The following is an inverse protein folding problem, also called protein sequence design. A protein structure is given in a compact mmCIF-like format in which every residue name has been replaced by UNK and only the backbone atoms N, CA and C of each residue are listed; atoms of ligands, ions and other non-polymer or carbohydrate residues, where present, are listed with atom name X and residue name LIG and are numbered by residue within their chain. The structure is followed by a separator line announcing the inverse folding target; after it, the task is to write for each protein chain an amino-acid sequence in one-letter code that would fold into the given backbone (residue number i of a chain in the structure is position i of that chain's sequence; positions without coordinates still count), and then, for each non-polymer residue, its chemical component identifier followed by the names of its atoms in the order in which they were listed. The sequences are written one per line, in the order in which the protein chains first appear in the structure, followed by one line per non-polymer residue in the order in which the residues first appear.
data_IF_262277209043
#
_entry.id   IF_262277209043
#
_cell.length_a   1.000
_cell.length_b   1.000
_cell.length_c   1.000
_cell.angle_alpha   90.00
_cell.angle_beta   90.00
_cell.angle_gamma   90.00
#
_symmetry.space_group_name_H-M   'P 1'
#
loop_
_entity.id
_entity.type
_entity.pdbx_description
1 polymer ?
#
# COMPACT_ATOMS: atom_id res chain seq x y z
N UNK A 1 -10.49 -20.25 -73.02
CA UNK A 1 -11.74 -19.60 -71.59
C UNK A 1 -10.52 -19.92 -70.58
N UNK A 2 -8.97 -20.12 -71.19
CA UNK A 2 -7.91 -19.71 -70.07
C UNK A 2 -6.86 -18.47 -69.80
N UNK A 3 -7.50 -17.49 -70.38
CA UNK A 3 -6.59 -16.52 -70.50
C UNK A 3 -6.96 -15.45 -68.99
N UNK A 4 -8.56 -15.58 -68.70
CA UNK A 4 -9.48 -14.56 -67.33
C UNK A 4 -8.67 -14.76 -66.37
N UNK A 5 -8.50 -16.20 -66.12
CA UNK A 5 -7.86 -16.64 -64.47
C UNK A 5 -6.57 -16.26 -64.35
N UNK A 6 -5.86 -16.07 -64.96
CA UNK A 6 -4.26 -15.31 -64.72
C UNK A 6 -4.05 -14.47 -64.47
N UNK A 7 -4.80 -13.36 -64.82
CA UNK A 7 -4.95 -11.94 -64.02
C UNK A 7 -5.76 -12.16 -62.97
N UNK A 8 -6.74 -12.40 -62.22
CA UNK A 8 -6.99 -12.59 -61.21
C UNK A 8 -6.26 -13.27 -60.06
N UNK A 9 -5.29 -14.27 -60.46
CA UNK A 9 -4.53 -14.75 -59.55
C UNK A 9 -3.67 -13.95 -59.37
N UNK A 10 -3.02 -13.20 -60.16
CA UNK A 10 -1.63 -12.30 -60.22
C UNK A 10 -1.80 -10.80 -59.60
N UNK A 11 -3.31 -10.45 -59.15
CA UNK A 11 -3.90 -9.71 -58.66
C UNK A 11 -3.88 -10.19 -57.27
N UNK A 12 -4.41 -11.31 -56.83
CA UNK A 12 -4.02 -11.45 -55.55
C UNK A 12 -3.00 -11.64 -54.63
N UNK A 13 -1.84 -12.27 -55.54
CA UNK A 13 -0.31 -12.11 -55.23
C UNK A 13 0.19 -10.75 -54.87
N UNK A 14 -0.22 -9.70 -55.26
CA UNK A 14 0.20 -8.38 -55.10
C UNK A 14 -0.50 -7.98 -53.32
N UNK A 15 -1.56 -8.37 -53.23
CA UNK A 15 -1.95 -7.88 -51.78
C UNK A 15 -1.20 -8.24 -50.39
N UNK A 16 -0.20 -9.46 -50.82
CA UNK A 16 0.11 -10.06 -49.14
C UNK A 16 1.87 -9.70 -49.21
N UNK A 17 2.13 -8.54 -49.97
CA UNK A 17 3.77 -7.98 -49.53
C UNK A 17 3.56 -6.36 -48.84
N UNK A 18 2.31 -6.25 -48.31
CA UNK A 18 2.17 -4.81 -48.22
C UNK A 18 1.89 -4.94 -46.30
N UNK A 19 3.21 -5.91 -45.86
CA UNK A 19 3.55 -5.61 -44.36
C UNK A 19 5.00 -4.32 -44.01
N UNK A 20 4.01 -3.37 -44.27
CA UNK A 20 4.74 -2.63 -43.34
C UNK A 20 5.88 -3.12 -42.50
N UNK A 21 7.43 -3.26 -42.86
CA UNK A 21 8.45 -3.27 -42.30
C UNK A 21 8.25 -2.22 -41.30
N UNK A 22 7.64 -1.77 -40.62
CA UNK A 22 7.31 -0.16 -39.99
C UNK A 22 8.75 0.14 -39.28
N UNK A 23 9.31 0.37 -39.34
CA UNK A 23 10.54 1.06 -38.76
C UNK A 23 10.55 0.52 -37.46
N UNK A 24 11.39 -0.34 -36.77
CA UNK A 24 11.71 -0.70 -35.39
C UNK A 24 12.45 0.68 -35.16
N UNK A 25 11.53 1.23 -34.12
CA UNK A 25 12.75 2.46 -33.65
C UNK A 25 13.61 1.97 -33.06
N UNK A 26 15.26 2.60 -33.27
CA UNK A 26 16.13 1.70 -32.36
C UNK A 26 16.27 1.93 -31.23
N UNK A 27 15.97 1.11 -30.32
CA UNK A 27 15.99 0.91 -29.12
C UNK A 27 16.91 1.62 -28.30
N UNK A 28 17.62 2.89 -28.98
CA UNK A 28 18.81 4.17 -28.28
C UNK A 28 17.94 5.11 -27.65
N UNK A 29 16.11 5.59 -28.12
CA UNK A 29 16.31 6.90 -27.88
C UNK A 29 15.73 6.21 -25.98
N UNK A 30 16.75 5.90 -25.35
CA UNK A 30 16.61 6.45 -23.59
C UNK A 30 15.91 7.75 -24.06
N UNK A 31 14.88 8.14 -24.00
CA UNK A 31 14.42 9.46 -23.89
C UNK A 31 15.25 9.60 -22.43
N UNK A 32 16.05 10.73 -22.69
CA UNK A 32 16.93 11.56 -20.97
C UNK A 32 15.57 12.29 -20.50
N UNK A 33 15.08 11.75 -19.27
CA UNK A 33 13.97 12.15 -18.92
C UNK A 33 14.72 12.97 -17.96
N UNK A 34 14.81 14.25 -18.41
CA UNK A 34 15.35 15.71 -17.59
C UNK A 34 14.86 15.35 -16.51
N UNK A 35 15.35 15.33 -15.40
CA UNK A 35 14.28 15.06 -14.32
C UNK A 35 15.93 13.97 -13.13
N UNK A 36 15.49 14.84 -11.81
CA UNK A 36 16.01 13.69 -10.57
C UNK A 36 15.71 12.42 -10.91
N UNK A 37 16.37 11.56 -9.45
CA UNK A 37 15.81 10.25 -9.28
C UNK A 37 16.04 9.88 -7.84
N UNK A 38 15.28 9.24 -7.48
CA UNK A 38 15.34 8.81 -5.92
C UNK A 38 16.05 6.96 -5.76
N UNK A 39 16.71 6.71 -5.07
CA UNK A 39 17.01 5.26 -5.05
C UNK A 39 16.81 5.07 -3.46
N UNK A 40 15.85 3.91 -3.76
CA UNK A 40 15.67 3.55 -2.09
C UNK A 40 16.28 2.44 -2.00
N UNK A 41 17.06 1.84 -0.46
CA UNK A 41 17.93 0.92 -0.23
C UNK A 41 17.29 0.32 1.06
N UNK A 42 16.28 -0.74 1.10
CA UNK A 42 15.58 -1.24 2.18
C UNK A 42 15.42 -2.58 2.47
N UNK A 43 15.52 -2.90 3.60
CA UNK A 43 14.91 -4.39 4.06
C UNK A 43 13.36 -4.34 4.80
N UNK A 44 12.43 -4.94 3.57
CA UNK A 44 10.66 -4.89 3.94
C UNK A 44 10.52 -5.88 4.23
N UNK A 45 9.74 -6.07 5.16
CA UNK A 45 8.84 -7.25 6.05
C UNK A 45 7.75 -7.02 5.78
N UNK A 46 6.86 -8.04 6.23
CA UNK A 46 5.50 -8.04 6.31
C UNK A 46 4.69 -7.62 4.93
N UNK A 47 5.01 -7.26 4.17
CA UNK A 47 4.63 -6.83 2.51
C UNK A 47 3.60 -7.95 2.02
N UNK A 48 4.03 -9.62 2.29
CA UNK A 48 2.90 -10.27 1.87
C UNK A 48 1.67 -10.05 2.62
N UNK A 49 1.44 -9.64 3.37
CA UNK A 49 0.31 -9.29 4.46
C UNK A 49 -0.82 -9.04 4.02
N UNK A 50 -0.81 -8.12 3.19
CA UNK A 50 -1.10 -7.20 2.17
C UNK A 50 -2.20 -7.81 1.30
N UNK A 51 -4.05 -7.92 0.88
CA UNK A 51 -4.43 -8.39 -0.47
C UNK A 51 -4.09 -8.18 -1.28
N UNK A 52 -4.39 -8.43 -2.51
CA UNK A 52 -4.19 -8.43 -3.97
C UNK A 52 -4.74 -6.83 -4.51
N UNK A 53 -5.53 -5.97 -3.37
CA UNK A 53 -5.63 -4.82 -3.73
C UNK A 53 -5.14 -3.69 -3.16
N UNK A 54 -3.66 -4.38 -2.74
CA UNK A 54 -2.87 -3.07 -2.10
C UNK A 54 -1.77 -3.38 -2.43
N UNK A 55 -0.45 -2.26 -2.84
CA UNK A 55 1.07 -2.25 -3.29
C UNK A 55 1.50 -2.20 -2.37
N UNK A 56 2.76 -2.44 -1.89
CA UNK A 56 3.89 -1.68 -1.07
C UNK A 56 4.74 -1.25 -2.22
N UNK A 57 5.39 -0.12 -2.31
CA UNK A 57 5.40 0.31 -3.57
C UNK A 57 6.78 1.75 -3.26
N UNK A 58 7.52 2.01 -4.11
CA UNK A 58 8.48 3.38 -3.95
C UNK A 58 7.07 4.34 -5.36
N UNK A 59 7.06 5.57 -4.15
CA UNK A 59 5.96 6.23 -5.11
C UNK A 59 6.35 7.61 -5.11
N UNK A 60 6.21 8.35 -5.46
CA UNK A 60 6.66 9.52 -5.94
C UNK A 60 5.01 10.40 -5.76
N UNK A 61 5.11 11.37 -5.04
CA UNK A 61 3.90 12.32 -5.27
C UNK A 61 4.38 14.34 -5.18
N UNK A 62 3.39 14.86 -5.57
CA UNK A 62 3.09 16.26 -6.04
C UNK A 62 2.47 16.53 -5.05
N UNK A 63 3.31 17.58 -4.40
CA UNK A 63 2.67 18.26 -2.57
C UNK A 63 1.89 17.73 -1.64
N UNK A 64 0.94 18.38 -1.27
CA UNK A 64 -0.04 17.74 -0.09
C UNK A 64 -0.91 16.38 -1.01
N UNK A 65 -0.63 16.11 -2.24
CA UNK A 65 -1.38 15.21 -2.99
C UNK A 65 -1.44 13.46 -2.41
N UNK A 66 -2.63 13.30 -2.11
CA UNK A 66 -2.89 11.65 -1.59
C UNK A 66 -2.44 10.83 -2.72
N UNK A 67 -2.62 11.29 -4.30
CA UNK A 67 -2.24 10.12 -5.15
C UNK A 67 -0.63 10.11 -5.92
N UNK A 68 -0.57 9.53 -5.79
CA UNK A 68 1.09 8.92 -6.67
C UNK A 68 0.63 8.97 -7.74
N UNK A 69 1.97 10.31 -8.50
CA UNK A 69 2.27 10.46 -10.19
C UNK A 69 3.37 9.27 -10.75
N UNK A 70 4.10 8.61 -9.76
CA UNK A 70 4.86 7.41 -10.46
C UNK A 70 4.90 6.83 -9.58
N UNK A 71 5.11 5.40 -9.63
CA UNK A 71 4.70 4.04 -8.72
C UNK A 71 5.56 3.19 -9.36
N UNK A 72 6.70 2.53 -8.51
CA UNK A 72 7.17 1.29 -8.67
C UNK A 72 7.19 0.29 -7.48
N UNK A 73 6.43 -0.69 -7.86
CA UNK A 73 6.00 -2.21 -6.61
C UNK A 73 7.29 -2.62 -6.22
N UNK A 74 6.92 -3.18 -5.31
CA UNK A 74 8.10 -3.88 -4.41
C UNK A 74 7.85 -5.11 -4.34
N UNK A 75 8.54 -6.31 -4.94
CA UNK A 75 8.14 -7.35 -4.94
C UNK A 75 8.32 -8.12 -3.75
N UNK A 76 7.04 -8.47 -3.25
CA UNK A 76 6.37 -8.87 -1.86
C UNK A 76 7.11 -10.69 -1.35
N UNK A 77 7.61 -11.21 -2.82
CA UNK A 77 8.08 -12.46 -2.75
C UNK A 77 9.16 -12.72 -1.94
N UNK A 78 9.81 -11.55 -1.58
CA UNK A 78 10.98 -11.83 -1.17
C UNK A 78 11.29 -10.58 0.05
N UNK A 79 11.82 -11.34 1.33
CA UNK A 79 12.47 -10.43 2.75
C UNK A 79 13.55 -10.11 2.26
N UNK A 80 14.14 -9.70 0.80
CA UNK A 80 15.25 -9.27 0.68
C UNK A 80 15.60 -8.29 0.84
N UNK A 81 16.64 -7.33 0.81
CA UNK A 81 16.91 -6.22 0.25
C UNK A 81 16.98 -5.69 -0.92
N UNK A 82 15.81 -4.68 -0.76
CA UNK A 82 15.55 -3.89 -2.09
C UNK A 82 16.31 -3.11 -2.22
N UNK A 83 16.56 -2.79 -3.87
CA UNK A 83 17.41 -2.00 -4.11
C UNK A 83 16.27 -0.81 -5.55
N UNK A 84 15.66 0.02 -5.17
CA UNK A 84 15.07 0.89 -6.50
C UNK A 84 15.34 1.72 -6.88
N UNK A 85 14.88 1.94 -7.82
CA UNK A 85 15.25 3.68 -8.41
C UNK A 85 13.99 4.74 -9.37
N UNK A 86 13.08 5.32 -8.51
CA UNK A 86 12.46 6.34 -10.07
C UNK A 86 13.03 7.36 -10.53
N UNK A 87 13.02 7.53 -11.08
CA UNK A 87 14.00 8.33 -12.26
C UNK A 87 13.40 9.25 -12.84
N UNK A 88 13.97 10.28 -13.99
CA UNK A 88 13.05 11.34 -14.29
C UNK A 88 11.83 12.18 -14.16
N UNK A 89 11.97 12.16 -12.48
CA UNK A 89 11.32 13.06 -11.80
C UNK A 89 11.44 14.31 -12.21
N UNK A 90 10.06 15.33 -12.28
CA UNK A 90 10.04 16.58 -12.28
C UNK A 90 9.81 17.35 -11.11
N UNK A 91 9.95 18.93 -10.70
CA UNK A 91 9.90 19.56 -9.74
C UNK A 91 8.18 19.55 -9.64
N UNK A 92 7.46 19.04 -9.72
CA UNK A 92 6.44 18.89 -9.39
C UNK A 92 6.26 17.95 -8.27
N UNK A 93 7.06 17.04 -8.18
CA UNK A 93 7.28 15.62 -7.26
C UNK A 93 8.11 16.74 -5.84
N UNK A 94 7.53 16.40 -4.79
CA UNK A 94 7.61 16.90 -3.28
C UNK A 94 8.38 15.75 -2.81
N UNK A 95 8.22 14.81 -2.70
CA UNK A 95 7.74 13.29 -2.03
C UNK A 95 8.11 12.39 -2.53
N UNK A 96 9.38 11.35 -1.81
CA UNK A 96 9.07 10.08 -2.74
C UNK A 96 9.36 9.04 -1.27
N UNK A 97 8.36 8.56 -1.73
CA UNK A 97 7.99 7.46 -0.44
C UNK A 97 8.41 5.81 -0.01
N UNK A 98 8.46 5.24 0.38
CA UNK A 98 8.25 3.81 0.76
C UNK A 98 6.66 3.78 1.05
N UNK A 99 5.90 3.15 0.67
CA UNK A 99 4.70 3.11 1.21
C UNK A 99 3.34 2.28 0.96
N UNK A 100 2.27 1.96 1.33
CA UNK A 100 1.65 1.47 0.79
C UNK A 100 0.26 2.44 0.25
N UNK A 101 0.15 1.62 -1.25
CA UNK A 101 -0.86 2.00 -1.93
C UNK A 101 -2.44 1.45 -2.43
N UNK A 102 -3.38 1.89 -1.84
CA UNK A 102 -4.58 1.08 -2.55
C UNK A 102 -4.52 1.00 -4.13
N UNK A 103 -5.68 0.34 -5.02
CA UNK A 103 -5.86 -0.13 -6.36
C UNK A 103 -6.09 1.04 -6.71
N UNK A 104 -6.25 2.46 -6.49
CA UNK A 104 -6.32 3.88 -6.97
C UNK A 104 -5.12 4.35 -7.02
N UNK A 105 -4.08 4.02 -6.54
CA UNK A 105 -2.50 4.70 -6.24
C UNK A 105 -2.68 5.46 -4.84
N UNK A 106 -3.63 5.82 -3.97
CA UNK A 106 -3.60 6.64 -3.04
C UNK A 106 -3.12 6.03 -2.17
N UNK A 107 -2.25 6.75 -1.35
CA UNK A 107 -1.50 6.32 -0.52
C UNK A 107 -2.41 6.00 1.03
N UNK A 108 -1.81 4.70 1.24
CA UNK A 108 -2.93 4.23 2.79
C UNK A 108 -1.60 4.37 3.78
N UNK A 109 -0.56 4.18 3.98
CA UNK A 109 0.65 4.61 4.90
C UNK A 109 2.10 4.55 4.09
N UNK A 110 2.66 5.90 5.23
CA UNK A 110 3.92 5.92 4.51
C UNK A 110 4.21 5.47 5.66
N UNK A 111 5.85 4.39 5.54
CA UNK A 111 6.89 4.19 5.81
C UNK A 111 7.87 4.54 5.95
N UNK A 112 8.60 5.42 4.89
CA UNK A 112 10.05 6.26 5.26
C UNK A 112 9.63 6.87 4.02
N UNK A 113 9.54 7.80 4.11
CA UNK A 113 9.74 9.39 3.45
C UNK A 113 11.00 10.01 2.69
N UNK A 114 11.05 10.41 1.72
CA UNK A 114 12.38 11.79 1.54
C UNK A 114 11.95 12.93 0.91
N UNK A 115 12.11 13.95 1.13
CA UNK A 115 11.49 15.20 0.23
C UNK A 115 12.28 15.91 -0.40
N UNK A 116 11.93 16.03 -1.66
CA UNK A 116 12.43 16.27 -2.88
C UNK A 116 12.70 17.83 -3.39
N UNK A 117 12.06 18.81 -2.65
CA UNK A 117 12.09 19.97 -2.73
C UNK A 117 13.62 20.11 -3.15
N UNK A 118 13.77 21.40 -4.19
CA UNK A 118 15.13 22.03 -4.89
C UNK A 118 15.81 20.60 -5.52
N UNK A 119 15.56 19.60 -5.40
CA UNK A 119 16.39 18.33 -6.20
C UNK A 119 16.49 18.77 -7.81
N UNK A 120 18.31 19.42 -7.85
CA UNK A 120 18.45 19.14 -9.49
C UNK A 120 18.25 18.12 -10.57
N UNK A 121 17.92 18.29 -11.67
CA UNK A 121 17.90 17.49 -12.62
C UNK A 121 19.24 16.68 -12.86
N UNK A 122 19.27 15.17 -13.09
CA UNK A 122 20.35 14.68 -12.99
C UNK A 122 20.79 14.00 -11.82
N UNK A 123 20.31 14.46 -10.65
CA UNK A 123 21.22 14.12 -9.24
C UNK A 123 20.21 12.68 -8.92
N UNK A 124 20.28 12.04 -8.04
CA UNK A 124 19.89 11.13 -7.26
C UNK A 124 20.29 11.18 -5.95
N UNK A 125 19.11 11.47 -4.99
CA UNK A 125 18.68 11.45 -3.82
C UNK A 125 18.74 9.87 -3.20
N UNK A 126 18.86 9.80 -2.33
CA UNK A 126 19.05 8.35 -1.48
C UNK A 126 17.88 8.65 -0.27
N UNK A 127 17.15 7.11 -0.18
CA UNK A 127 16.27 6.70 0.77
C UNK A 127 16.56 5.46 1.26
N UNK A 128 17.03 5.80 2.67
CA UNK A 128 17.36 4.28 3.20
C UNK A 128 16.24 4.00 4.45
N UNK A 129 16.39 2.95 4.18
CA UNK A 129 15.31 2.53 5.27
C UNK A 129 15.59 0.89 5.89
N UNK A 130 16.74 0.57 6.85
CA UNK A 130 16.96 -0.36 7.15
C UNK A 130 16.02 -1.75 7.45
N UNK A 131 15.34 -1.24 8.21
CA UNK A 131 14.12 -2.26 8.42
C UNK A 131 12.78 -1.80 8.45
N UNK A 132 12.02 -2.07 7.29
CA UNK A 132 11.21 -1.06 6.75
C UNK A 132 9.82 -2.83 6.98
N UNK A 133 8.99 -2.01 8.39
CA UNK A 133 8.15 -2.92 8.70
C UNK A 133 7.12 -2.09 7.66
N UNK A 134 6.24 -3.20 6.30
CA UNK A 134 5.40 -2.89 5.67
C UNK A 134 3.87 -4.20 6.05
N UNK A 135 4.38 -4.42 7.34
CA UNK A 135 2.98 -5.35 7.57
C UNK A 135 2.14 -4.18 7.57
N UNK A 136 0.56 -5.07 7.70
CA UNK A 136 -0.86 -4.50 7.71
C UNK A 136 -1.08 -3.98 9.03
N UNK A 137 -0.58 -4.67 10.13
CA UNK A 137 -0.33 -4.70 11.59
C UNK A 137 0.18 -3.22 11.64
N UNK A 138 1.78 -2.97 11.32
CA UNK A 138 2.93 -1.98 11.76
C UNK A 138 1.66 -1.00 10.89
N UNK A 139 0.82 -1.39 9.78
CA UNK A 139 0.01 -0.34 9.31
C UNK A 139 -0.86 0.32 9.98
N UNK A 140 -2.03 -0.48 10.72
CA UNK A 140 -2.80 -0.10 11.69
C UNK A 140 -2.22 0.58 12.59
N UNK A 141 -1.13 0.23 12.74
CA UNK A 141 -0.65 0.54 14.79
C UNK A 141 -0.24 2.11 14.45
N UNK A 142 0.68 2.16 13.12
CA UNK A 142 0.98 3.54 12.78
C UNK A 142 -0.71 4.72 12.62
N UNK A 143 -1.02 4.36 11.72
CA UNK A 143 -2.40 5.23 11.32
C UNK A 143 -3.49 5.26 12.40
N UNK A 144 -4.16 4.36 12.97
CA UNK A 144 -5.12 4.09 14.12
C UNK A 144 -4.82 4.14 15.23
N UNK A 145 -4.03 2.86 16.06
CA UNK A 145 -3.68 2.71 17.04
C UNK A 145 -2.93 3.59 18.24
N UNK A 146 -1.91 4.44 17.23
CA UNK A 146 -1.06 5.14 18.02
C UNK A 146 -1.75 6.76 18.02
N UNK A 147 -2.55 7.12 17.03
CA UNK A 147 -2.76 8.46 16.73
C UNK A 147 -3.87 8.55 17.35
N UNK A 148 -5.22 7.54 17.72
CA UNK A 148 -6.55 7.83 17.88
C UNK A 148 -6.47 6.67 19.42
N UNK A 149 -6.49 5.22 18.80
CA UNK A 149 -6.78 4.36 19.67
C UNK A 149 -6.23 4.62 21.59
N UNK A 150 -4.79 4.83 21.60
CA UNK A 150 -3.90 4.91 22.44
C UNK A 150 -3.87 6.22 23.45
N UNK A 151 -4.69 6.86 23.35
CA UNK A 151 -5.20 7.82 23.99
C UNK A 151 -5.83 7.40 25.31
N UNK A 152 -6.66 6.48 24.95
CA UNK A 152 -7.15 5.79 26.61
C UNK A 152 -6.65 4.39 26.18
N UNK A 153 -6.00 3.48 25.49
CA UNK A 153 -5.47 2.13 25.63
C UNK A 153 -4.14 2.31 25.29
N UNK A 154 -3.27 3.47 25.62
CA UNK A 154 -2.12 3.66 25.86
C UNK A 154 -0.78 3.91 26.98
N UNK A 155 -1.75 3.20 27.82
CA UNK A 155 -1.23 3.74 29.77
C UNK A 155 -0.16 1.90 29.75
N UNK A 156 0.32 2.58 30.23
CA UNK A 156 1.45 1.44 31.00
C UNK A 156 0.85 0.58 31.83
N UNK A 157 0.25 1.46 32.55
CA UNK A 157 -0.73 0.55 33.40
C UNK A 157 -2.13 0.90 33.65
N UNK A 158 -3.11 0.27 34.28
CA UNK A 158 -4.50 0.52 34.02
C UNK A 158 -5.07 1.42 32.52
N UNK A 159 -4.84 0.67 31.13
CA UNK A 159 -5.22 1.25 30.30
C UNK A 159 -6.81 1.00 29.84
N UNK A 160 -7.52 1.23 29.22
CA UNK A 160 -8.78 1.01 29.39
C UNK A 160 -9.58 -0.48 28.97
N UNK A 161 -10.31 -0.89 29.19
CA UNK A 161 -10.63 -2.07 29.32
C UNK A 161 -9.46 -3.10 29.38
N UNK A 162 -8.68 -3.31 30.12
CA UNK A 162 -7.05 -3.42 30.19
C UNK A 162 -6.77 -3.63 28.98
N UNK A 163 -6.46 -3.25 27.92
CA UNK A 163 -6.68 -3.30 26.17
C UNK A 163 -5.48 -1.78 26.23
N UNK A 164 -4.38 -2.65 25.54
CA UNK A 164 -2.82 -1.90 25.56
C UNK A 164 -3.01 -1.69 23.95
N UNK A 165 -2.74 -0.38 23.10
CA UNK A 165 -2.58 -0.48 21.74
C UNK A 165 -1.67 0.75 21.70
N UNK A 166 -0.69 0.20 22.12
CA UNK A 166 0.84 0.23 22.11
C UNK A 166 1.82 -0.48 20.72
N UNK A 167 2.75 -0.06 20.32
CA UNK A 167 2.99 -0.63 19.45
C UNK A 167 4.13 -1.67 20.48
N UNK A 168 4.18 -2.89 19.71
CA UNK A 168 4.83 -4.04 20.62
C UNK A 168 3.94 -4.72 21.35
N UNK A 169 3.05 -4.77 21.57
CA UNK A 169 1.41 -4.70 23.12
C UNK A 169 0.33 -4.78 22.47
N UNK A 170 0.00 -4.57 21.09
CA UNK A 170 -0.94 -4.61 20.54
C UNK A 170 -1.86 -5.73 19.68
N UNK A 171 -0.71 -6.93 19.63
CA UNK A 171 -0.80 -7.80 18.95
C UNK A 171 -1.57 -8.90 20.17
N UNK A 172 -0.98 -8.70 20.93
CA UNK A 172 -0.84 -9.56 22.33
C UNK A 172 -2.17 -9.12 22.80
N UNK A 173 -2.28 -7.91 23.08
CA UNK A 173 -3.66 -7.51 24.15
C UNK A 173 -5.00 -8.03 23.10
N UNK A 174 -4.82 -8.06 21.44
CA UNK A 174 -5.99 -8.48 20.84
C UNK A 174 -6.04 -9.32 20.28
N UNK A 175 -5.33 -9.95 19.98
CA UNK A 175 -5.48 -11.46 19.28
C UNK A 175 -5.66 -12.69 20.57
N UNK A 176 -6.39 -13.39 19.90
CA UNK A 176 -7.47 -14.28 20.82
C UNK A 176 -7.61 -14.24 22.26
N UNK A 177 -7.65 -13.20 22.46
CA UNK A 177 -7.91 -12.51 23.90
C UNK A 177 -9.29 -12.03 24.08
N UNK A 178 -9.68 -12.48 25.29
CA UNK A 178 -11.18 -12.40 25.84
C UNK A 178 -11.09 -11.14 25.78
N UNK A 179 -12.80 -10.61 26.12
CA UNK A 179 -13.26 -9.33 26.54
C UNK A 179 -13.36 -9.21 27.49
N UNK A 180 -12.69 -8.06 28.09
CA UNK A 180 -13.35 -7.74 29.68
C UNK A 180 -14.80 -6.83 29.89
N UNK A 181 -15.40 -7.21 28.40
CA UNK A 181 -16.78 -6.13 28.40
C UNK A 181 -18.00 -7.20 27.73
N UNK A 182 -17.50 -7.83 27.14
CA UNK A 182 -18.20 -8.78 26.88
C UNK A 182 -18.29 -10.21 26.83
N UNK A 183 -19.08 -10.71 27.75
CA UNK A 183 -19.07 -12.21 28.13
C UNK A 183 -18.65 -13.32 27.20
N UNK A 184 -17.96 -14.60 27.21
CA UNK A 184 -17.62 -14.72 25.90
C UNK A 184 -17.24 -14.35 24.43
N UNK A 185 -16.60 -13.21 24.43
CA UNK A 185 -16.62 -12.30 23.23
C UNK A 185 -14.83 -12.38 22.96
N UNK A 186 -14.29 -12.53 21.86
CA UNK A 186 -12.78 -12.23 22.03
C UNK A 186 -12.86 -10.80 21.35
N UNK A 187 -11.78 -10.15 21.64
CA UNK A 187 -11.35 -8.58 20.99
C UNK A 187 -11.03 -9.04 19.72
N UNK A 188 -10.30 -9.82 19.26
CA UNK A 188 -9.47 -10.46 17.74
C UNK A 188 -10.08 -12.01 17.69
N UNK A 189 -10.67 -12.20 16.70
CA UNK A 189 -10.45 -13.73 16.14
C UNK A 189 -10.37 -13.68 15.11
N UNK A 190 -9.12 -14.20 14.93
CA UNK A 190 -8.32 -14.65 13.50
C UNK A 190 -8.65 -14.90 12.51
N UNK A 191 -9.05 -14.36 11.06
CA UNK A 191 -10.00 -15.16 10.26
C UNK A 191 -11.73 -14.67 10.17
N UNK A 192 -12.03 -14.18 11.48
CA UNK A 192 -13.33 -13.27 11.63
C UNK A 192 -13.84 -12.46 11.87
N UNK A 193 -13.54 -10.79 11.29
CA UNK A 193 -13.43 -9.91 11.93
C UNK A 193 -15.21 -9.19 12.51
N UNK A 194 -15.96 -10.19 11.59
CA UNK A 194 -17.61 -10.21 12.26
C UNK A 194 -17.87 -10.68 13.46
N UNK A 195 -17.01 -11.34 14.09
CA UNK A 195 -16.85 -12.28 15.73
C UNK A 195 -15.48 -11.64 16.53
N UNK A 196 -15.33 -10.33 15.78
CA UNK A 196 -14.03 -9.83 16.45
C UNK A 196 -14.56 -8.45 17.30
N UNK A 197 -14.37 -8.35 18.68
CA UNK A 197 -15.25 -7.11 19.14
C UNK A 197 -14.40 -5.64 18.67
N UNK A 198 -12.78 -5.68 17.90
CA UNK A 198 -12.22 -4.77 17.85
C UNK A 198 -13.14 -4.45 16.69
N UNK A 199 -13.76 -4.59 15.64
CA UNK A 199 -14.46 -4.75 14.59
C UNK A 199 -15.11 -4.27 14.86
N UNK A 200 -16.29 -5.03 15.66
CA UNK A 200 -17.51 -4.39 16.15
C UNK A 200 -18.07 -3.16 16.53
N UNK A 201 -16.69 -3.24 17.67
CA UNK A 201 -16.70 -1.64 18.27
C UNK A 201 -16.53 -0.33 17.34
N UNK A 202 -16.10 -0.61 16.52
CA UNK A 202 -15.18 0.75 15.41
C UNK A 202 -16.46 0.91 14.10
N UNK A 203 -16.61 -0.53 13.72
CA UNK A 203 -17.73 -0.34 12.52
C UNK A 203 -19.26 -0.19 12.89
N UNK A 204 -19.51 -0.99 13.88
CA UNK A 204 -21.28 -0.71 14.99
C UNK A 204 -21.28 0.02 16.18
N UNK A 205 -21.89 0.41 16.65
CA UNK A 205 -22.38 0.81 17.62
C UNK A 205 -23.01 -0.85 18.50
N UNK A 206 -22.14 -1.29 19.21
CA UNK A 206 -22.21 -2.61 20.03
C UNK A 206 -23.14 -2.47 20.92
N UNK A 207 -22.95 -1.29 21.76
CA UNK A 207 -22.60 -1.24 23.01
C UNK A 207 -23.54 -0.71 23.61
N UNK A 208 -24.86 -0.34 23.88
CA UNK A 208 -25.27 1.10 24.83
C UNK A 208 -25.16 1.36 26.40
N UNK A 209 -24.11 -0.19 26.67
CA UNK A 209 -23.87 -0.06 28.07
C UNK A 209 -22.26 0.34 28.03
N UNK A 210 -21.52 0.55 26.96
CA UNK A 210 -19.95 1.11 26.93
C UNK A 210 -20.53 2.68 27.11
N UNK A 211 -19.09 3.56 28.08
CA UNK A 211 -19.36 4.74 28.40
C UNK A 211 -18.72 5.49 27.25
N UNK A 212 -18.29 4.67 26.26
CA UNK A 212 -17.90 5.39 25.16
C UNK A 212 -18.15 4.65 23.74
N UNK A 213 -18.26 5.68 22.33
CA UNK A 213 -18.63 5.40 21.10
C UNK A 213 -17.80 5.04 20.17
N UNK A 214 -17.39 3.82 20.24
CA UNK A 214 -15.94 4.08 19.09
C UNK A 214 -16.64 4.25 17.41
N UNK A 215 -17.28 4.14 17.61
CA UNK A 215 -18.21 4.52 15.85
C UNK A 215 -17.69 5.94 15.69
N UNK A 216 -17.21 6.92 16.50
CA UNK A 216 -16.75 7.61 16.10
C UNK A 216 -15.24 8.97 16.19
N UNK A 217 -14.28 7.17 16.14
CA UNK A 217 -13.16 7.95 16.25
C UNK A 217 -12.36 7.18 14.71
N UNK A 218 -13.49 6.19 13.90
CA UNK A 218 -13.08 5.95 12.90
C UNK A 218 -14.14 6.47 11.55
N UNK A 219 -14.26 7.37 11.27
CA UNK A 219 -14.82 7.68 10.30
C UNK A 219 -14.75 7.15 8.65
N UNK A 220 -13.24 6.84 8.22
CA UNK A 220 -13.13 6.27 6.85
C UNK A 220 -13.16 5.15 6.53
N UNK A 221 -13.97 4.61 5.65
CA UNK A 221 -14.19 3.31 5.07
C UNK A 221 -13.36 2.51 5.02
N UNK A 222 -12.18 3.32 3.84
CA UNK A 222 -11.00 2.35 3.72
C UNK A 222 -10.04 2.19 4.87
N UNK A 223 -10.07 2.49 6.33
CA UNK A 223 -9.37 2.31 7.76
C UNK A 223 -10.52 1.35 8.21
N UNK A 224 -11.71 1.76 7.96
CA UNK A 224 -12.22 -0.12 8.92
C UNK A 224 -12.11 -0.86 8.07
N UNK A 225 -11.90 -1.34 6.50
CA UNK A 225 -11.90 -1.88 5.48
C UNK A 225 -10.12 -2.87 5.39
N UNK A 226 -9.61 -1.92 6.16
CA UNK A 226 -7.79 -2.27 6.31
C UNK A 226 -7.70 -3.06 7.84
N UNK A 227 -8.72 -2.47 9.02
CA UNK A 227 -8.66 -3.45 9.94
C UNK A 227 -9.61 -4.92 10.30
N UNK A 228 -10.74 -4.70 9.09
CA UNK A 228 -11.45 -5.96 8.77
C UNK A 228 -10.51 -6.82 7.98
N UNK A 229 -9.28 -7.01 6.65
CA UNK A 229 -8.79 -7.50 6.11
C UNK A 229 -7.68 -7.74 6.81
N UNK A 230 -7.40 -7.59 7.86
CA UNK A 230 -6.34 -7.75 8.52
C UNK A 230 -6.24 -8.80 9.76
N UNK A 231 -7.74 -8.66 10.08
CA UNK A 231 -8.72 -9.65 11.03
C UNK A 231 -8.94 -10.96 9.97
N UNK A 232 -9.95 -11.00 8.78
CA UNK A 232 -9.84 -12.12 8.05
C UNK A 232 -8.91 -12.32 7.32
N UNK A 233 -7.49 -11.85 7.10
CA UNK A 233 -6.21 -12.37 6.67
C UNK A 233 -6.00 -13.40 7.83
N UNK A 234 -6.39 -13.37 9.53
CA UNK A 234 -5.76 -14.42 10.29
C UNK A 234 -5.31 -13.26 11.56
N UNK A 235 -5.22 -11.83 11.03
CA UNK A 235 -4.40 -11.32 12.48
C UNK A 235 -2.91 -10.96 12.44
N UNK A 236 -2.49 -11.57 11.74
CA UNK A 236 -0.39 -11.81 11.19
C UNK A 236 0.09 -10.33 11.47
#
# INVERSE_FOLDING_TARGET
MTLRYLSTTLLLAAALTACDEGDIYPDTTTADREGFSVRLTATVEGADSWSGSYRVALAAFAEADEYAVMVKNIDTDTSASTDLTLSGLGPEVKSVELCVLDGLRRRVTTIASIDTDGAAPGTTLLLEADEADAGMLAAIQREVFSTTCANCHGASNHAAADLYLTEGRSRESLVGVASTLIDGAVRVVPGDAVQSVLYQAVATDVSTSWRYDHTVEITSTATLDMIKTWIDGGAR
#
